data_IF_347730466838
#
_entry.id   IF_347730466838
#
_cell.length_a   1.000
_cell.length_b   1.000
_cell.length_c   1.000
_cell.angle_alpha   90.00
_cell.angle_beta   90.00
_cell.angle_gamma   90.00
#
_symmetry.space_group_name_H-M   'P 1'
#
loop_
_entity.id
_entity.type
_entity.pdbx_description
1 polymer ?
#
# COMPACT_ATOMS: atom_id res chain seq x y z
N UNK A 1 -14.16 -9.31 -2.16
CA UNK A 1 -12.91 -9.00 -0.84
C UNK A 1 -12.16 -8.18 -0.94
N UNK A 2 -12.28 -7.07 -0.32
CA UNK A 2 -11.81 -6.10 -0.07
C UNK A 2 -10.63 -6.10 0.63
N UNK A 3 -9.78 -4.97 0.73
CA UNK A 3 -8.62 -4.78 2.12
C UNK A 3 -8.84 -4.63 3.65
N UNK A 4 -10.12 -4.04 3.50
CA UNK A 4 -10.38 -3.89 4.58
C UNK A 4 -11.34 -4.96 5.06
N UNK A 5 -12.12 -5.89 4.53
CA UNK A 5 -12.47 -7.03 4.92
C UNK A 5 -11.25 -8.15 5.55
N UNK A 6 -10.23 -7.92 4.35
CA UNK A 6 -9.12 -8.86 4.80
C UNK A 6 -8.73 -8.21 6.46
N UNK A 7 -7.93 -6.95 6.63
CA UNK A 7 -7.14 -6.53 7.54
C UNK A 7 -8.58 -7.05 9.34
N UNK A 8 -9.65 -6.68 8.68
CA UNK A 8 -10.85 -7.29 10.27
C UNK A 8 -10.94 -8.30 10.20
N UNK A 9 -10.69 -9.38 9.81
CA UNK A 9 -10.61 -10.49 9.44
C UNK A 9 -9.25 -11.88 9.99
N UNK A 10 -8.40 -10.78 9.79
CA UNK A 10 -6.66 -11.23 9.80
C UNK A 10 -6.45 -11.74 11.40
N UNK A 11 -5.86 -12.88 11.12
CA UNK A 11 -5.05 -13.51 12.34
C UNK A 11 -3.76 -13.07 12.53
N UNK A 12 -3.07 -12.23 11.71
CA UNK A 12 -1.81 -12.32 11.26
C UNK A 12 -1.00 -10.79 11.02
N UNK A 13 0.26 -10.74 12.04
CA UNK A 13 0.29 -9.20 11.26
C UNK A 13 2.01 -9.25 11.08
N UNK A 14 2.42 -8.90 9.43
CA UNK A 14 1.95 -8.08 8.63
C UNK A 14 1.02 -9.14 8.02
N UNK A 15 0.36 -8.68 6.93
CA UNK A 15 -0.85 -8.94 5.50
C UNK A 15 0.28 -8.90 4.37
N UNK A 16 0.39 -9.32 3.60
CA UNK A 16 1.11 -9.18 2.16
C UNK A 16 -0.38 -9.82 1.35
N UNK A 17 -0.65 -8.51 0.53
CA UNK A 17 -1.74 -8.63 -0.49
C UNK A 17 -1.02 -8.52 -1.63
N UNK A 18 -0.96 -9.07 -2.93
CA UNK A 18 -0.82 -8.77 -3.97
C UNK A 18 -1.67 -8.59 -5.25
N UNK A 19 -1.52 -7.53 -5.79
CA UNK A 19 -2.77 -7.50 -6.97
C UNK A 19 -2.25 -6.42 -7.88
N UNK A 20 -3.36 -6.12 -9.20
CA UNK A 20 -2.60 -5.76 -10.44
C UNK A 20 -2.81 -4.09 -10.06
N UNK A 21 -1.57 -3.33 -11.39
CA UNK A 21 -1.31 -1.86 -11.35
C UNK A 21 -2.87 -1.43 -11.13
N UNK A 22 -3.50 -1.47 -11.93
CA UNK A 22 -4.66 -0.90 -11.63
C UNK A 22 -5.57 -0.44 -10.36
N UNK A 23 -5.69 -2.00 -9.87
CA UNK A 23 -6.30 -1.72 -8.38
C UNK A 23 -5.58 -1.37 -7.29
N UNK A 24 -4.32 -1.70 -7.75
CA UNK A 24 -3.22 -0.83 -6.34
C UNK A 24 -3.28 0.46 -6.45
N UNK A 25 -3.12 0.96 -7.85
CA UNK A 25 -3.52 3.26 -8.41
C UNK A 25 -4.78 3.42 -7.36
N UNK A 26 -6.03 2.81 -7.70
CA UNK A 26 -7.28 2.98 -7.18
C UNK A 26 -6.96 3.35 -6.21
N UNK A 27 -6.81 2.02 -5.28
CA UNK A 27 -6.56 1.75 -3.69
C UNK A 27 -5.69 2.94 -2.89
N UNK A 28 -4.07 3.08 -3.72
CA UNK A 28 -3.35 3.82 -3.43
C UNK A 28 -4.14 5.57 -3.11
N UNK A 29 -4.69 5.92 -4.18
CA UNK A 29 -5.48 7.52 -4.60
C UNK A 29 -6.27 7.07 -3.32
N UNK A 30 -7.00 6.55 -3.00
CA UNK A 30 -8.70 6.41 -2.33
C UNK A 30 -7.17 6.40 -0.70
N UNK A 31 -6.35 6.00 -0.64
CA UNK A 31 -5.82 6.09 0.80
C UNK A 31 -4.52 7.36 1.04
N UNK A 32 -4.30 7.70 0.14
CA UNK A 32 -3.45 9.23 0.07
C UNK A 32 -4.00 10.14 0.17
N UNK A 33 -5.34 10.46 -0.15
CA UNK A 33 -6.54 11.52 -0.70
C UNK A 33 -5.78 12.24 -2.00
N UNK A 34 -5.43 11.94 -3.26
CA UNK A 34 -5.12 11.71 -4.49
C UNK A 34 -3.84 12.71 -4.38
N UNK A 35 -3.55 12.42 -3.01
CA UNK A 35 -1.62 13.03 -2.96
C UNK A 35 -0.88 12.37 -3.68
N UNK A 36 -0.28 12.30 -4.87
CA UNK A 36 0.76 11.71 -5.69
C UNK A 36 2.32 12.64 -5.38
N UNK A 37 2.82 11.33 -5.25
CA UNK A 37 4.11 11.70 -5.11
C UNK A 37 4.43 10.79 -6.66
N UNK A 38 4.88 11.30 -7.50
CA UNK A 38 5.62 10.50 -8.81
C UNK A 38 6.67 10.02 -8.36
N UNK A 39 7.36 10.01 -7.40
CA UNK A 39 8.16 9.10 -7.10
C UNK A 39 7.95 7.50 -7.04
N UNK A 40 8.15 6.96 -8.15
CA UNK A 40 8.04 5.27 -8.08
C UNK A 40 6.83 4.81 -8.10
N UNK A 41 6.26 3.77 -9.05
CA UNK A 41 5.98 2.35 -8.67
C UNK A 41 5.80 2.29 -10.33
N UNK A 42 7.25 1.57 -10.58
CA UNK A 42 7.30 0.11 -11.35
C UNK A 42 6.78 -0.99 -11.07
N UNK A 43 6.57 -1.87 -11.85
CA UNK A 43 6.42 -3.14 -11.59
C UNK A 43 7.40 -3.58 -10.38
N UNK A 44 6.24 -4.76 -9.40
CA UNK A 44 6.66 -5.13 -8.22
C UNK A 44 6.99 -4.03 -6.84
N UNK A 45 6.99 -2.95 -6.98
CA UNK A 45 6.80 -1.74 -6.11
C UNK A 45 5.85 -2.04 -5.21
N UNK A 46 6.35 -2.16 -3.56
CA UNK A 46 5.65 -2.49 -2.31
C UNK A 46 5.35 -1.22 -1.49
N UNK A 47 4.06 -1.08 -1.97
CA UNK A 47 3.27 -0.27 -1.01
C UNK A 47 3.44 -0.62 0.52
N UNK A 48 3.70 -0.07 1.49
CA UNK A 48 3.52 -0.58 2.97
C UNK A 48 2.34 0.37 4.14
N UNK A 49 1.17 -0.07 3.69
CA UNK A 49 0.43 0.75 4.96
C UNK A 49 -0.06 -0.12 6.40
N UNK A 50 0.09 1.11 7.12
CA UNK A 50 -0.51 1.00 8.71
C UNK A 50 -2.01 0.67 8.32
N UNK A 51 -3.04 -0.13 8.74
CA UNK A 51 -4.05 -0.25 8.96
C UNK A 51 -4.82 0.39 10.30
N UNK A 52 -5.61 1.23 10.60
CA UNK A 52 -6.35 1.70 12.07
C UNK A 52 -7.81 1.72 11.88
N UNK A 53 -8.51 0.94 12.51
CA UNK A 53 -10.09 1.26 12.21
C UNK A 53 -10.87 2.09 10.71
N UNK A 54 -10.52 1.09 9.82
CA UNK A 54 -11.29 1.48 8.79
C UNK A 54 -9.88 2.35 7.79
N UNK A 55 -8.92 3.14 8.52
CA UNK A 55 -8.20 4.01 7.84
C UNK A 55 -6.73 3.27 7.61
N UNK A 56 -6.55 3.55 6.11
CA UNK A 56 -5.73 3.30 5.28
C UNK A 56 -4.11 4.16 5.21
N UNK A 57 -3.30 4.05 6.25
CA UNK A 57 -1.96 5.56 5.97
C UNK A 57 -1.09 5.13 5.22
N UNK A 58 -0.68 5.30 4.17
CA UNK A 58 0.44 4.94 3.65
C UNK A 58 2.06 5.25 4.49
N UNK A 59 2.62 4.20 4.69
CA UNK A 59 4.28 4.63 5.99
C UNK A 59 5.11 5.04 4.54
N UNK A 60 5.37 4.00 4.26
CA UNK A 60 6.70 3.60 3.27
C UNK A 60 5.91 2.96 1.60
N UNK A 61 6.93 3.28 0.85
CA UNK A 61 7.52 2.51 -0.68
C UNK A 61 8.40 1.80 -0.47
N UNK A 62 8.59 0.54 -1.14
CA UNK A 62 9.57 -0.19 -1.21
C UNK A 62 10.09 -0.01 -2.16
N UNK A 63 11.28 0.03 -3.36
CA UNK A 63 11.58 -0.90 -4.48
C UNK A 63 12.75 -2.28 -3.79
N UNK A 64 12.02 -3.71 -4.53
CA UNK A 64 12.22 -4.65 -4.21
C UNK A 64 13.62 -4.72 -4.77
N UNK A 65 13.64 -3.82 -6.24
CA UNK A 65 15.45 -4.55 -6.82
C UNK A 65 16.12 -3.63 -6.55
N UNK A 66 16.19 -2.80 -5.57
CA UNK A 66 17.05 -1.87 -5.15
C UNK A 66 17.28 -2.15 -3.52
N UNK A 67 16.09 -2.58 -2.92
CA UNK A 67 15.93 -2.52 -1.33
C UNK A 67 15.78 -1.11 -0.85
N UNK A 68 15.81 0.25 -2.09
CA UNK A 68 15.27 1.49 -1.53
C UNK A 68 13.72 1.99 -0.93
N UNK A 69 13.95 2.27 0.23
CA UNK A 69 12.65 2.80 0.86
C UNK A 69 12.41 4.41 1.01
N UNK A 70 10.83 4.65 0.63
CA UNK A 70 11.11 5.95 0.09
C UNK A 70 9.80 6.22 1.59
N UNK A 71 10.23 6.91 2.47
CA UNK A 71 9.02 7.50 3.57
C UNK A 71 7.92 7.97 3.16
N UNK A 72 7.03 8.10 3.11
CA UNK A 72 5.45 8.91 2.87
C UNK A 72 5.55 10.08 4.32
N UNK A 73 5.48 11.01 3.74
CA UNK A 73 5.31 12.53 4.75
C UNK A 73 3.98 12.79 4.70
#
# INVERSE_FOLDING_TARGET
MTLTEVMEKAQAEPILAVSHGGAMWAFYLKATAQNLDPKERGNCAICHFHYDQEHFKLAEVIDPLTGDVYDWK
#
